data_IF_037212005550
#
_entry.id   IF_037212005550
#
_cell.length_a   1.000
_cell.length_b   1.000
_cell.length_c   1.000
_cell.angle_alpha   90.00
_cell.angle_beta   90.00
_cell.angle_gamma   90.00
#
_symmetry.space_group_name_H-M   'P 1'
#
loop_
_entity.id
_entity.type
_entity.pdbx_description
1 polymer ?
#
# COMPACT_ATOMS: atom_id res chain seq x y z
N UNK A 1 6.39 -24.63 7.06
CA UNK A 1 5.41 -23.84 7.32
C UNK A 1 5.95 -22.73 6.18
N UNK A 2 4.58 -22.77 5.11
CA UNK A 2 4.97 -21.70 4.04
C UNK A 2 5.48 -20.45 4.42
N UNK A 3 6.42 -20.17 3.67
CA UNK A 3 6.75 -18.64 4.20
C UNK A 3 5.87 -17.77 3.74
N UNK A 4 6.22 -17.01 5.15
CA UNK A 4 5.32 -15.55 5.00
C UNK A 4 5.16 -14.73 3.71
N UNK A 5 3.75 -14.55 3.09
CA UNK A 5 3.92 -14.13 2.10
C UNK A 5 4.48 -12.79 1.67
N UNK A 6 5.38 -12.24 1.05
CA UNK A 6 5.51 -10.80 0.84
C UNK A 6 4.86 -9.79 1.18
N UNK A 7 4.45 -8.94 1.98
CA UNK A 7 4.38 -7.74 2.27
C UNK A 7 4.18 -6.10 1.37
N UNK A 8 3.14 -5.91 0.70
CA UNK A 8 2.75 -5.15 0.06
C UNK A 8 1.78 -4.11 0.63
N UNK A 9 2.60 -2.88 1.21
CA UNK A 9 2.00 -1.68 1.58
C UNK A 9 1.45 0.06 0.81
N UNK A 10 0.22 -0.09 0.60
CA UNK A 10 0.37 1.15 -0.72
C UNK A 10 -0.35 2.31 0.01
N UNK A 11 -0.40 3.56 -0.14
CA UNK A 11 -0.29 4.62 0.11
C UNK A 11 -1.39 5.00 -0.64
N UNK A 12 -2.71 5.01 -0.17
CA UNK A 12 -4.04 5.35 -1.37
C UNK A 12 -3.83 6.95 -1.15
N UNK A 13 -3.20 7.87 -0.02
CA UNK A 13 -3.51 9.26 -0.19
C UNK A 13 -2.59 9.39 -1.50
N UNK A 14 -1.46 9.19 -1.25
CA UNK A 14 -0.18 9.44 -2.36
C UNK A 14 -0.65 9.36 -3.88
N UNK A 15 -0.86 7.37 -3.81
CA UNK A 15 -1.61 7.32 -4.88
C UNK A 15 -2.28 7.99 -5.69
N UNK A 16 -3.90 8.25 -4.88
CA UNK A 16 -4.64 9.28 -5.58
C UNK A 16 -4.30 10.27 -5.80
N UNK A 17 -3.51 11.45 -4.88
CA UNK A 17 -3.09 12.43 -5.43
C UNK A 17 -2.29 12.49 -6.30
N UNK A 18 -1.48 11.11 -7.14
CA UNK A 18 -0.14 11.75 -8.27
C UNK A 18 -1.10 11.07 -9.40
N UNK A 19 -2.16 11.32 -9.17
CA UNK A 19 -3.37 10.78 -10.46
C UNK A 19 -3.86 11.97 -11.34
N UNK A 20 -3.57 12.40 -12.60
CA UNK A 20 -4.08 13.49 -12.98
C UNK A 20 -5.02 13.96 -13.60
N UNK A 21 -6.56 13.32 -13.12
CA UNK A 21 -7.37 13.06 -13.75
C UNK A 21 -8.26 13.18 -12.89
N UNK A 22 -8.09 14.44 -11.60
CA UNK A 22 -9.30 15.05 -10.98
C UNK A 22 -9.79 13.98 -9.73
N UNK A 23 -9.19 12.79 -9.64
CA UNK A 23 -9.40 11.42 -8.41
C UNK A 23 -9.66 12.40 -6.82
N UNK A 24 -8.31 13.45 -6.86
CA UNK A 24 -8.75 13.96 -5.77
C UNK A 24 -9.76 14.81 -5.34
N UNK A 25 -10.51 15.15 -6.00
CA UNK A 25 -12.17 15.62 -5.75
C UNK A 25 -13.05 14.52 -4.92
N UNK A 26 -13.17 13.42 -5.79
CA UNK A 26 -13.53 12.23 -5.06
C UNK A 26 -12.59 11.22 -4.33
N UNK A 27 -12.53 11.23 -3.64
CA UNK A 27 -10.94 11.01 -2.35
C UNK A 27 -11.36 9.57 -1.93
N UNK A 28 -12.77 9.05 -1.37
CA UNK A 28 -13.39 8.06 -1.39
C UNK A 28 -13.36 7.30 -2.57
N UNK A 29 -14.12 7.51 -3.41
CA UNK A 29 -14.53 6.82 -4.47
C UNK A 29 -12.96 6.27 -5.32
N UNK A 30 -12.10 7.41 -5.16
CA UNK A 30 -11.19 7.01 -6.30
C UNK A 30 -9.95 6.12 -5.19
N UNK A 31 -10.19 5.80 -3.92
CA UNK A 31 -9.72 5.05 -2.66
C UNK A 31 -10.44 3.30 -3.11
N UNK A 32 -11.56 3.52 -3.22
CA UNK A 32 -12.46 2.03 -3.58
C UNK A 32 -12.27 1.68 -4.93
N UNK A 33 -11.74 2.69 -6.55
CA UNK A 33 -11.15 2.41 -7.07
C UNK A 33 -9.62 1.66 -7.42
N UNK A 34 -9.03 2.33 -6.66
CA UNK A 34 -7.51 2.00 -6.59
C UNK A 34 -7.57 0.35 -5.58
N UNK A 35 -8.44 0.38 -4.85
CA UNK A 35 -8.40 -0.68 -3.85
C UNK A 35 -9.08 -2.19 -5.14
N UNK A 36 -9.90 -2.12 -5.49
CA UNK A 36 -10.46 -2.97 -6.94
C UNK A 36 -9.53 -3.09 -7.80
N UNK A 37 -8.89 -2.18 -8.38
CA UNK A 37 -7.81 -2.29 -9.39
C UNK A 37 -6.36 -3.18 -8.75
N UNK A 38 -6.19 -3.13 -7.23
CA UNK A 38 -5.35 -3.69 -6.43
C UNK A 38 -5.39 -5.54 -6.35
N UNK A 39 -6.55 -5.72 -6.28
CA UNK A 39 -6.89 -7.28 -6.40
C UNK A 39 -6.32 -8.74 -7.13
N UNK A 40 -5.86 -7.93 -8.60
CA UNK A 40 -5.05 -8.26 -9.24
C UNK A 40 -3.58 -8.77 -9.00
N UNK A 41 -3.00 -7.58 -8.02
CA UNK A 41 -1.53 -7.51 -8.15
C UNK A 41 -1.42 -8.54 -6.81
N UNK A 42 -2.26 -8.54 -5.60
CA UNK A 42 -2.44 -9.74 -4.76
C UNK A 42 -2.18 -11.08 -5.14
N UNK A 43 -2.91 -11.41 -6.17
CA UNK A 43 -2.47 -13.05 -7.20
C UNK A 43 -1.00 -12.49 -7.71
N UNK A 44 -0.79 -11.37 -8.58
CA UNK A 44 0.24 -11.69 -9.37
C UNK A 44 1.55 -11.27 -8.76
N UNK A 45 1.30 -10.24 -7.99
CA UNK A 45 2.96 -10.11 -7.69
C UNK A 45 2.80 -8.35 -8.32
N UNK A 46 3.82 -7.69 -8.22
CA UNK A 46 4.69 -6.23 -8.30
C UNK A 46 5.90 -6.51 -9.02
N UNK A 47 6.30 -5.74 -10.29
CA UNK A 47 7.30 -5.67 -11.00
C UNK A 47 8.00 -6.01 -9.59
N UNK A 48 9.64 -7.03 -9.62
CA UNK A 48 10.77 -7.14 -8.55
C UNK A 48 10.01 -7.57 -7.18
N UNK A 49 8.53 -8.16 -7.57
CA UNK A 49 8.07 -8.90 -6.18
C UNK A 49 7.08 -9.90 -6.53
N UNK A 50 7.64 -11.34 -6.90
CA UNK A 50 6.60 -12.23 -7.34
C UNK A 50 5.45 -12.41 -6.49
N UNK A 51 4.14 -12.74 -7.00
CA UNK A 51 3.02 -12.88 -6.16
C UNK A 51 2.83 -14.31 -5.96
N UNK A 52 2.18 -14.79 -5.00
CA UNK A 52 1.28 -13.84 -3.89
C UNK A 52 1.80 -13.40 -3.47
N UNK A 53 1.13 -11.94 -2.94
CA UNK A 53 1.43 -10.68 -1.79
C UNK A 53 0.29 -11.14 -0.94
N UNK A 54 0.91 -10.75 0.49
CA UNK A 54 -0.29 -10.20 1.54
C UNK A 54 -0.24 -8.14 0.95
N UNK A 55 -1.30 -7.81 0.48
CA UNK A 55 -1.53 -6.44 0.20
C UNK A 55 -2.38 -6.04 1.45
N UNK A 56 -1.95 -4.79 1.76
CA UNK A 56 -2.36 -3.65 2.62
C UNK A 56 -2.59 -2.38 2.31
N UNK A 57 -3.87 -1.83 1.58
CA UNK A 57 -4.20 -0.38 1.43
C UNK A 57 -4.12 0.54 2.50
N UNK A 58 -3.40 1.50 2.69
CA UNK A 58 -3.71 2.50 3.65
C UNK A 58 -4.49 3.81 3.30
N UNK A 59 -5.70 4.32 4.13
CA UNK A 59 -6.14 4.96 3.85
C UNK A 59 -6.62 5.68 4.92
N UNK A 60 -6.83 7.32 4.63
CA UNK A 60 -6.63 7.94 5.72
C UNK A 60 -7.76 9.13 5.33
N UNK A 61 -7.94 10.13 6.37
CA UNK A 61 -9.33 11.31 6.45
C UNK A 61 -10.35 10.25 5.74
N UNK A 62 -11.40 11.54 4.32
CA UNK A 62 -11.98 11.28 3.86
C UNK A 62 -12.62 9.83 3.28
N UNK A 63 -11.28 9.09 3.53
CA UNK A 63 -11.27 7.72 2.48
C UNK A 63 -11.52 6.26 3.55
N UNK A 64 -11.31 6.94 4.72
CA UNK A 64 -11.56 6.27 5.97
C UNK A 64 -12.58 4.92 5.85
N UNK A 65 -13.44 4.78 5.38
CA UNK A 65 -14.77 4.15 5.33
C UNK A 65 -14.81 3.12 4.41
N UNK A 66 -13.22 3.03 3.85
CA UNK A 66 -13.58 1.81 2.25
C UNK A 66 -13.17 0.44 2.89
N UNK A 67 -14.10 -0.12 2.56
CA UNK A 67 -14.23 -1.63 3.23
C UNK A 67 -13.09 -2.44 2.67
N UNK A 68 -13.02 -3.36 2.96
CA UNK A 68 -11.65 -4.14 2.57
C UNK A 68 -12.54 -5.30 1.58
N UNK A 69 -11.59 -5.72 0.68
CA UNK A 69 -12.32 -6.73 -0.24
C UNK A 69 -10.92 -8.19 -0.57
N UNK A 70 -11.57 -9.14 -0.59
CA UNK A 70 -11.08 -10.28 -0.83
C UNK A 70 -9.46 -10.35 -1.60
N UNK A 71 -8.33 -10.78 -1.20
CA UNK A 71 -6.99 -10.45 -1.63
C UNK A 71 -6.57 -8.49 -1.40
N UNK A 72 -7.22 -7.55 -0.52
CA UNK A 72 -7.01 -6.84 -0.30
C UNK A 72 -7.13 -5.96 0.95
N UNK A 73 -6.30 -6.03 2.04
CA UNK A 73 -6.93 -5.49 3.22
C UNK A 73 -6.79 -3.92 2.72
N UNK A 74 -7.78 -3.76 4.08
CA UNK A 74 -7.72 -1.89 4.21
C UNK A 74 -7.37 -1.73 5.55
N UNK A 75 -6.35 -1.17 5.49
CA UNK A 75 -6.06 -0.16 7.34
C UNK A 75 -6.36 1.28 7.33
N UNK A 76 -7.44 1.77 8.00
CA UNK A 76 -7.39 2.99 8.80
C UNK A 76 -6.67 3.50 9.15
N UNK A 77 -5.74 4.87 8.59
CA UNK A 77 -4.72 5.46 9.69
C UNK A 77 -5.54 6.49 10.68
N UNK A 78 -5.57 6.02 12.21
CA UNK A 78 -6.37 6.96 12.77
C UNK A 78 -5.92 8.35 13.33
N UNK A 79 -4.30 8.89 12.52
CA UNK A 79 -4.22 10.13 12.09
C UNK A 79 -3.71 9.92 10.73
N UNK A 80 -2.36 10.28 10.71
CA UNK A 80 -1.34 10.66 9.51
C UNK A 80 -1.27 8.83 8.69
N UNK A 81 -1.68 8.75 7.67
CA UNK A 81 -1.44 7.38 6.26
C UNK A 81 0.36 6.70 6.73
N UNK A 82 0.99 7.79 6.44
CA UNK A 82 2.88 7.85 6.76
C UNK A 82 3.10 7.09 7.83
N UNK A 83 2.53 7.42 9.14
CA UNK A 83 2.94 6.95 10.56
C UNK A 83 2.69 5.68 10.61
N UNK A 84 1.35 5.16 10.41
CA UNK A 84 0.65 3.60 10.04
C UNK A 84 1.60 3.13 9.00
N UNK A 85 2.00 3.21 8.11
CA UNK A 85 2.97 2.76 7.15
C UNK A 85 4.14 2.09 7.72
N UNK A 86 4.72 3.48 8.31
CA UNK A 86 5.82 3.16 9.47
C UNK A 86 5.87 2.41 10.26
N UNK A 87 4.87 2.03 10.64
CA UNK A 87 4.57 1.20 12.00
C UNK A 87 4.30 -0.09 11.01
N UNK A 88 3.41 -0.51 10.33
CA UNK A 88 3.52 -1.73 9.62
C UNK A 88 4.68 -2.40 9.23
N UNK A 89 5.68 -1.61 8.51
CA UNK A 89 7.13 -1.69 7.60
C UNK A 89 7.82 -2.63 8.94
N UNK A 90 7.78 -1.48 10.36
CA UNK A 90 8.39 -2.00 11.12
C UNK A 90 8.23 -3.13 11.72
N UNK A 91 6.25 -3.63 12.07
CA UNK A 91 6.09 -4.18 12.15
C UNK A 91 6.27 -5.74 11.75
N UNK A 92 6.89 -5.44 10.10
CA UNK A 92 6.81 -7.29 9.09
C UNK A 92 8.64 -7.28 9.23
N UNK A 93 9.44 -6.43 9.98
CA UNK A 93 10.73 -6.82 10.23
C UNK A 93 11.02 -6.97 11.17
N UNK A 94 9.62 -7.04 12.50
CA UNK A 94 10.57 -7.51 13.82
C UNK A 94 9.85 -8.82 13.76
N UNK A 95 8.86 -9.58 13.12
CA UNK A 95 8.35 -10.46 12.91
C UNK A 95 9.63 -11.97 12.93
N UNK A 96 9.36 -13.01 13.85
CA UNK A 96 10.38 -13.91 13.84
C UNK A 96 11.16 -15.04 12.50
N UNK A 97 10.19 -14.41 11.96
CA UNK A 97 10.83 -14.70 9.99
C UNK A 97 10.28 -13.84 9.38
N UNK A 98 11.30 -12.67 9.29
CA UNK A 98 11.23 -11.06 8.12
C UNK A 98 10.56 -11.47 7.10
N UNK A 99 9.58 -11.24 6.84
CA UNK A 99 8.94 -10.96 5.23
C UNK A 99 9.62 -9.89 4.40
N UNK A 100 9.63 -10.03 3.25
CA UNK A 100 10.09 -8.80 2.36
C UNK A 100 8.69 -8.19 2.61
N UNK A 101 9.09 -6.54 2.49
CA UNK A 101 8.57 -5.44 2.57
C UNK A 101 8.19 -4.61 1.55
N UNK A 102 6.98 -4.06 0.97
CA UNK A 102 7.39 -3.20 -0.76
C UNK A 102 5.99 -1.78 -0.25
N UNK A 103 7.08 -0.96 0.02
CA UNK A 103 6.13 0.41 -0.25
C UNK A 103 6.05 0.99 -1.21
N UNK A 104 4.33 1.33 -1.21
CA UNK A 104 4.20 1.88 -3.11
C UNK A 104 3.49 3.16 -2.23
N UNK A 105 4.91 4.08 -2.44
CA UNK A 105 4.56 5.50 -2.09
C UNK A 105 5.81 6.40 -3.06
N UNK A 106 5.19 7.76 -3.93
CA UNK A 106 6.50 8.84 -4.11
C UNK A 106 6.84 9.35 -3.02
N UNK A 107 6.41 9.61 -1.98
CA UNK A 107 6.71 10.37 -0.63
C UNK A 107 8.64 10.18 -0.16
N UNK A 108 9.17 10.96 -0.30
CA UNK A 108 10.51 11.07 0.31
C UNK A 108 11.15 10.63 1.14
N UNK A 109 10.13 11.66 2.35
CA UNK A 109 10.24 11.09 4.11
C UNK A 109 9.95 9.68 4.19
N UNK A 110 8.69 9.40 3.70
CA UNK A 110 7.78 7.96 4.12
C UNK A 110 9.29 6.78 3.38
N UNK A 111 9.48 7.27 2.33
CA UNK A 111 10.68 6.58 1.76
C UNK A 111 12.23 6.24 3.09
N UNK A 112 12.27 7.27 3.19
CA UNK A 112 13.96 6.89 4.24
C UNK A 112 13.14 6.18 5.41
N UNK A 113 12.23 6.49 5.89
CA UNK A 113 11.29 6.01 7.29
C UNK A 113 11.10 4.78 6.87
N UNK A 114 10.51 3.76 5.75
CA UNK A 114 10.78 2.48 5.91
C UNK A 114 11.61 1.97 5.21
N UNK A 115 12.52 2.91 4.33
CA UNK A 115 13.92 1.80 4.48
C UNK A 115 15.03 1.50 5.06
N UNK A 116 14.59 2.57 6.89
CA UNK A 116 15.49 2.01 7.53
C UNK A 116 14.74 0.85 8.51
N UNK A 117 14.07 0.27 8.21
CA UNK A 117 13.32 -0.76 8.61
C UNK A 117 13.47 -2.25 7.48
N UNK A 118 14.02 -2.13 6.48
CA UNK A 118 14.44 -2.95 5.48
C UNK A 118 13.48 -2.90 4.11
N UNK A 119 12.45 -2.28 4.15
CA UNK A 119 11.55 -2.14 3.16
C UNK A 119 12.00 -1.52 2.16
N UNK A 120 11.34 -2.23 0.59
CA UNK A 120 11.76 -1.75 -0.47
C UNK A 120 10.64 -0.52 -0.78
N UNK A 121 11.41 0.60 -1.42
CA UNK A 121 9.98 1.53 -2.03
C UNK A 121 9.86 1.41 -3.96
N UNK A 122 8.34 1.41 -4.33
CA UNK A 122 8.12 1.74 -5.73
C UNK A 122 7.58 2.57 -5.99
N UNK A 123 7.10 3.12 -7.22
CA UNK A 123 6.30 4.88 -7.06
C UNK A 123 4.87 3.84 -7.56
N UNK A 124 3.54 4.97 -7.32
CA UNK A 124 2.75 4.93 -7.46
C UNK A 124 2.17 4.07 -8.41
N UNK A 125 2.65 4.81 -9.91
CA UNK A 125 2.64 3.89 -11.29
C UNK A 125 2.39 2.96 -11.29
N UNK A 126 3.52 1.85 -10.53
CA UNK A 126 3.42 0.30 -10.24
C UNK A 126 2.03 0.14 -10.45
N UNK A 127 1.13 0.52 -9.33
CA UNK A 127 0.24 0.18 -9.03
C UNK A 127 -1.43 1.09 -9.41
N UNK A 128 -0.92 2.38 -10.33
CA UNK A 128 -2.39 2.94 -10.86
C UNK A 128 -3.12 2.12 -11.48
N UNK A 129 -4.49 2.06 -11.61
CA UNK A 129 -5.10 1.55 -12.54
C UNK A 129 -5.33 2.40 -14.00
N UNK A 130 -4.91 1.66 -14.93
CA UNK A 130 -4.69 2.46 -16.38
C UNK A 130 -5.08 3.72 -16.72
N UNK A 131 -4.54 4.93 -17.46
CA UNK A 131 -5.08 6.21 -18.20
C UNK A 131 -5.97 5.37 -19.30
#
# INVERSE_FOLDING_TARGET
MPNPLPLVIVDAANVVGSVPDGWWRDRRGAAERLRDSLVRYASDGLPGTPGPVDLVLVVEGRARDVAPVPGVRVAAAPGSGDDLIAELAAGAAAETEPRPCVVVTADRELRRRVEAHGARCTGPRTVRPGA
#
